data_IF_924618851687
#
_entry.id   IF_924618851687
#
_cell.length_a   1.000
_cell.length_b   1.000
_cell.length_c   1.000
_cell.angle_alpha   90.00
_cell.angle_beta   90.00
_cell.angle_gamma   90.00
#
_symmetry.space_group_name_H-M   'P 1'
#
loop_
_entity.id
_entity.type
_entity.pdbx_description
1 polymer ?
#
# COMPACT_ATOMS: atom_id res chain seq x y z
N UNK A 1 -8.78 6.69 2.33
CA UNK A 1 -8.40 7.06 2.85
C UNK A 1 -7.05 6.61 3.43
N UNK A 2 -7.09 6.47 3.68
CA UNK A 2 -5.98 5.81 4.25
C UNK A 2 -5.70 6.85 4.62
N UNK A 3 -5.61 6.83 5.37
CA UNK A 3 -4.08 7.88 5.78
C UNK A 3 -3.73 6.60 6.61
N UNK A 4 -2.00 6.31 6.31
CA UNK A 4 -1.47 5.68 6.81
C UNK A 4 -0.66 6.48 7.90
N UNK A 5 -1.27 6.37 8.49
CA UNK A 5 -0.93 7.26 9.97
C UNK A 5 0.11 6.78 10.76
N UNK A 6 0.22 7.45 11.79
CA UNK A 6 1.27 7.22 13.11
C UNK A 6 0.49 5.75 14.15
N UNK A 7 -1.09 6.18 13.94
CA UNK A 7 -1.25 5.17 14.58
C UNK A 7 -1.85 4.11 14.13
N UNK A 8 -1.60 4.37 12.93
CA UNK A 8 -1.55 2.60 12.13
C UNK A 8 -0.27 1.71 12.65
N UNK A 9 0.87 2.55 12.52
CA UNK A 9 2.07 1.99 12.72
C UNK A 9 2.18 1.63 14.46
N UNK A 10 1.68 2.76 14.98
CA UNK A 10 1.75 2.51 16.79
C UNK A 10 0.58 0.90 17.43
N UNK A 11 -0.22 0.85 16.62
CA UNK A 11 -1.34 -0.29 16.69
C UNK A 11 -0.58 -1.35 15.80
N UNK A 12 0.09 -1.13 14.98
CA UNK A 12 0.80 -2.76 14.44
C UNK A 12 1.35 -3.12 15.40
N UNK A 13 2.29 -2.32 16.20
CA UNK A 13 3.70 -2.76 17.07
C UNK A 13 2.70 -3.10 18.30
N UNK A 14 1.84 -2.42 18.64
CA UNK A 14 0.95 -3.16 20.04
C UNK A 14 0.50 -4.06 19.86
N UNK A 15 -0.20 -4.61 18.86
CA UNK A 15 -0.83 -6.05 18.34
C UNK A 15 0.45 -6.54 18.57
N UNK A 16 1.58 -6.56 17.68
CA UNK A 16 2.81 -7.46 17.74
C UNK A 16 3.30 -8.10 19.23
N UNK A 17 3.22 -7.14 19.34
CA UNK A 17 3.60 -6.96 21.50
C UNK A 17 2.88 -7.88 21.76
N UNK A 18 1.41 -7.80 22.32
CA UNK A 18 0.31 -8.34 22.82
C UNK A 18 0.50 -10.25 22.12
N UNK A 19 1.11 -10.57 20.89
CA UNK A 19 0.61 -11.66 20.69
C UNK A 19 2.13 -12.69 20.92
N UNK A 20 2.80 -11.66 21.11
CA UNK A 20 4.76 -12.67 21.18
C UNK A 20 5.23 -12.87 22.83
N UNK A 21 5.60 -13.78 22.84
CA UNK A 21 6.20 -14.60 23.57
C UNK A 21 6.84 -13.85 24.44
N UNK A 22 6.78 -13.69 25.84
CA UNK A 22 8.10 -12.37 26.73
C UNK A 22 9.17 -13.03 26.13
N UNK A 23 9.83 -14.01 25.86
CA UNK A 23 11.06 -15.15 25.61
C UNK A 23 11.22 -13.74 24.20
N UNK A 24 10.40 -13.85 23.39
CA UNK A 24 10.41 -13.44 22.26
C UNK A 24 11.22 -12.03 22.01
N UNK A 25 10.38 -11.20 22.82
CA UNK A 25 10.65 -10.02 23.23
C UNK A 25 12.06 -9.35 23.54
N UNK A 26 12.23 -10.31 24.43
CA UNK A 26 13.62 -10.02 24.33
C UNK A 26 14.64 -9.72 23.53
N UNK A 27 14.54 -10.73 22.22
CA UNK A 27 15.09 -10.62 21.14
C UNK A 27 15.01 -9.65 20.43
N UNK A 28 13.62 -8.85 20.30
CA UNK A 28 13.49 -8.10 19.20
C UNK A 28 14.37 -6.81 19.03
N UNK A 29 14.46 -6.37 17.68
CA UNK A 29 14.77 -5.23 17.66
C UNK A 29 14.01 -4.23 16.65
N UNK A 30 12.88 -3.91 17.98
CA UNK A 30 12.33 -2.86 18.14
C UNK A 30 12.38 -1.62 16.58
N UNK A 31 13.72 -1.24 16.12
CA UNK A 31 14.17 -0.93 15.31
C UNK A 31 14.01 -1.36 14.00
N UNK A 32 14.28 -2.73 13.97
CA UNK A 32 13.96 -3.42 12.31
C UNK A 32 12.10 -2.81 12.31
N UNK A 33 11.82 -3.52 13.30
CA UNK A 33 10.40 -3.26 13.79
C UNK A 33 9.31 -2.04 12.89
N UNK A 34 10.08 -0.95 12.89
CA UNK A 34 9.36 0.08 13.05
C UNK A 34 10.08 0.87 12.13
N UNK A 35 11.22 0.17 11.14
CA UNK A 35 11.56 0.73 10.14
C UNK A 35 10.45 -0.16 8.75
N UNK A 36 10.25 -1.62 9.32
CA UNK A 36 9.68 -1.80 8.17
C UNK A 36 8.33 -1.05 8.45
N UNK A 37 7.82 -0.93 9.30
CA UNK A 37 6.40 -0.14 9.85
C UNK A 37 6.42 0.88 8.61
N UNK A 38 7.64 1.92 8.71
CA UNK A 38 7.61 3.09 7.88
C UNK A 38 7.62 3.08 6.20
N UNK A 39 8.17 1.70 5.61
CA UNK A 39 8.16 1.58 4.74
C UNK A 39 6.93 1.04 4.16
N UNK A 40 6.60 0.11 4.96
CA UNK A 40 5.13 -0.10 4.63
C UNK A 40 3.96 1.14 5.08
N UNK A 41 4.17 2.20 5.28
CA UNK A 41 3.54 3.64 5.35
C UNK A 41 3.44 4.49 4.05
N UNK A 42 5.07 4.27 3.38
CA UNK A 42 5.45 4.37 2.11
C UNK A 42 4.89 4.09 1.28
N UNK A 43 4.75 2.67 1.17
CA UNK A 43 4.45 1.63 -0.19
C UNK A 43 2.86 2.30 0.06
N UNK A 44 2.11 2.62 0.84
CA UNK A 44 0.55 2.45 1.31
C UNK A 44 0.24 4.21 0.34
N UNK A 45 1.31 4.95 0.52
CA UNK A 45 1.17 6.26 0.13
C UNK A 45 1.47 6.32 -1.16
N UNK A 46 2.42 5.59 -1.94
CA UNK A 46 2.74 5.12 -3.58
C UNK A 46 1.40 4.61 -4.01
N UNK A 47 0.81 3.91 -3.38
CA UNK A 47 -0.54 3.17 -4.05
C UNK A 47 -1.15 4.52 -3.88
N UNK A 48 -1.36 5.07 -3.02
CA UNK A 48 -2.84 5.91 -3.18
C UNK A 48 -2.45 7.09 -4.47
N UNK A 49 -1.42 7.69 -4.74
CA UNK A 49 -0.65 8.25 -5.58
C UNK A 49 -0.60 7.42 -7.24
N UNK A 50 -0.79 5.91 -7.22
CA UNK A 50 -1.08 5.31 -8.33
C UNK A 50 -1.74 5.32 -8.63
N UNK A 51 -2.71 5.24 -7.55
CA UNK A 51 -4.21 4.65 -8.30
C UNK A 51 -4.69 6.42 -8.67
N UNK A 52 -4.34 7.72 -8.39
CA UNK A 52 -4.80 8.92 -8.78
C UNK A 52 -4.20 9.15 -10.07
N UNK A 53 -3.10 8.23 -10.35
CA UNK A 53 -2.66 8.65 -11.82
C UNK A 53 -3.60 7.76 -12.64
N UNK A 54 -3.75 6.58 -12.28
CA UNK A 54 -4.66 5.54 -13.23
C UNK A 54 -6.03 6.79 -13.78
N UNK A 55 -6.73 7.05 -12.33
CA UNK A 55 -7.29 7.57 -12.79
C UNK A 55 -7.38 8.75 -13.42
N UNK A 56 -6.28 8.94 -13.51
CA UNK A 56 -6.30 10.65 -14.85
C UNK A 56 -6.05 10.08 -15.77
N UNK A 57 -5.09 9.02 -15.91
CA UNK A 57 -5.03 8.09 -17.33
C UNK A 57 -6.01 7.83 -17.93
N UNK A 58 -6.90 7.25 -16.95
CA UNK A 58 -8.50 6.79 -17.38
C UNK A 58 -8.79 8.20 -18.16
N UNK A 59 -9.33 8.91 -17.23
CA UNK A 59 -9.73 10.07 -18.00
C UNK A 59 -9.46 10.85 -18.99
N UNK A 60 -7.88 10.53 -19.40
CA UNK A 60 -7.04 11.22 -20.73
C UNK A 60 -7.58 10.40 -21.68
N UNK A 61 -7.85 9.08 -21.52
CA UNK A 61 -8.54 8.05 -22.61
C UNK A 61 -7.48 7.11 -22.88
N UNK A 62 -6.48 7.06 -21.55
CA UNK A 62 -5.35 6.03 -22.19
C UNK A 62 -6.27 4.79 -21.80
N UNK A 63 -5.98 3.50 -22.38
CA UNK A 63 -6.09 2.16 -22.50
C UNK A 63 -6.07 1.55 -21.50
N UNK A 64 -6.57 0.40 -21.15
CA UNK A 64 -5.69 -0.23 -19.87
C UNK A 64 -4.17 -1.17 -20.37
N UNK A 65 -4.28 -1.27 -21.67
CA UNK A 65 -3.03 -1.87 -22.44
C UNK A 65 -1.56 -0.87 -21.90
N UNK A 66 -2.47 0.83 -22.35
CA UNK A 66 -0.98 1.32 -22.21
C UNK A 66 -1.20 1.37 -20.52
N UNK A 67 -1.93 1.66 -19.74
CA UNK A 67 -1.35 1.48 -18.11
C UNK A 67 -0.29 0.54 -17.90
N UNK A 68 -1.25 -0.70 -18.25
CA UNK A 68 -0.49 -1.94 -17.36
C UNK A 68 0.94 -1.64 -17.90
N UNK A 69 1.09 -1.29 -19.21
CA UNK A 69 2.36 -1.42 -20.02
C UNK A 69 3.25 -0.47 -19.32
N UNK A 70 2.78 0.61 -18.76
CA UNK A 70 3.59 1.28 -17.69
C UNK A 70 4.05 0.86 -16.53
N UNK A 71 2.95 0.24 -15.97
CA UNK A 71 3.04 -0.34 -14.54
C UNK A 71 3.35 -1.62 -14.34
N UNK A 72 4.16 -2.43 -15.72
CA UNK A 72 5.03 -3.41 -15.74
C UNK A 72 3.84 -4.81 -15.50
N UNK A 73 2.68 -4.65 -15.91
CA UNK A 73 1.66 -5.88 -16.02
C UNK A 73 0.64 -5.75 -16.61
N UNK A 74 -0.01 -6.64 -16.72
CA UNK A 74 -0.84 -7.18 -17.76
C UNK A 74 -2.01 -6.32 -18.01
N UNK A 75 -2.61 -6.18 -19.10
CA UNK A 75 -3.82 -5.21 -18.72
C UNK A 75 -5.14 -5.59 -18.31
N UNK A 76 -5.24 -7.61 -17.86
CA UNK A 76 -6.11 -7.56 -17.29
C UNK A 76 -5.82 -7.36 -15.87
N UNK A 77 -4.67 -7.12 -14.97
CA UNK A 77 -3.91 -7.08 -13.81
C UNK A 77 -4.15 -5.30 -13.58
N UNK A 78 -4.47 -5.08 -14.68
CA UNK A 78 -4.49 -3.53 -14.31
C UNK A 78 -5.62 -2.96 -14.16
N UNK A 79 -6.70 -3.48 -14.67
CA UNK A 79 -7.73 -3.02 -15.23
C UNK A 79 -9.06 -3.51 -13.82
N UNK A 80 -7.95 -5.21 -12.69
CA UNK A 80 -8.46 -6.16 -12.36
C UNK A 80 -8.34 -4.77 -10.65
N UNK A 81 -7.07 -4.20 -10.29
CA UNK A 81 -6.52 -3.66 -9.56
C UNK A 81 -7.62 -2.62 -9.39
N UNK A 82 -7.24 -1.58 -10.66
CA UNK A 82 -8.01 -0.68 -10.89
C UNK A 82 -9.22 0.36 -11.11
N UNK A 83 -9.84 -0.84 -11.66
CA UNK A 83 -11.12 -0.81 -12.16
C UNK A 83 -12.14 -0.05 -11.39
N UNK A 84 -12.27 -1.11 -10.46
CA UNK A 84 -13.24 -0.54 -9.43
C UNK A 84 -13.10 1.13 -8.71
N UNK A 85 -11.74 1.91 -8.71
CA UNK A 85 -11.30 2.88 -8.35
C UNK A 85 -11.83 3.93 -9.27
N UNK A 86 -11.99 3.61 -11.03
CA UNK A 86 -12.04 3.89 -11.52
C UNK A 86 -13.79 4.50 -12.06
N UNK A 87 -14.21 3.33 -12.00
CA UNK A 87 -15.21 2.60 -12.16
C UNK A 87 -16.35 3.83 -10.57
N UNK A 88 -15.88 4.20 -9.52
CA UNK A 88 -16.71 4.65 -8.73
C UNK A 88 -15.95 6.27 -8.48
N UNK A 89 -15.36 6.63 -9.51
CA UNK A 89 -14.65 8.40 -9.70
C UNK A 89 -15.78 8.66 -10.39
#
# INVERSE_FOLDING_TARGET
MSKVSRANKANALERWADDVQPEDLVAVDTAVLRHLAELAEQRASLEGELTEAVLEARRSNRSWSEIGAMLGVSKQAAQRKYGRAVSAA
#
